data_IF_061686256569
#
_entry.id   IF_061686256569
#
_cell.length_a   1.000
_cell.length_b   1.000
_cell.length_c   1.000
_cell.angle_alpha   90.00
_cell.angle_beta   90.00
_cell.angle_gamma   90.00
#
_symmetry.space_group_name_H-M   'P 1'
#
loop_
_entity.id
_entity.type
_entity.pdbx_description
1 polymer ?
#
# COMPACT_ATOMS: atom_id res chain seq x y z
N UNK A 1 18.34 -3.74 -24.26
CA UNK A 1 17.87 -4.22 -22.86
C UNK A 1 16.08 -4.07 -23.22
N UNK A 2 15.73 -5.29 -22.53
CA UNK A 2 14.04 -4.99 -22.24
C UNK A 2 13.95 -3.66 -21.43
N UNK A 3 13.01 -2.80 -21.76
CA UNK A 3 13.03 -1.34 -20.78
C UNK A 3 11.88 -2.16 -19.61
N UNK A 4 12.55 -2.70 -18.61
CA UNK A 4 11.98 -3.77 -17.16
C UNK A 4 11.50 -1.92 -16.67
N UNK A 5 10.28 -2.28 -16.57
CA UNK A 5 9.27 -1.38 -15.74
C UNK A 5 8.77 -1.79 -14.36
N UNK A 6 8.63 -1.01 -13.26
CA UNK A 6 7.89 -0.90 -12.25
C UNK A 6 7.15 -0.66 -11.78
N UNK A 7 5.65 -0.52 -11.24
CA UNK A 7 4.66 0.32 -10.65
C UNK A 7 5.14 0.03 -9.05
N UNK A 8 5.27 1.53 -8.59
CA UNK A 8 5.22 2.30 -7.55
C UNK A 8 3.31 2.36 -7.07
N UNK A 9 3.24 1.46 -5.66
CA UNK A 9 2.04 1.34 -5.07
C UNK A 9 1.63 1.71 -3.85
N UNK A 10 2.60 2.52 -3.31
CA UNK A 10 2.26 3.02 -2.48
C UNK A 10 3.23 4.56 -2.07
N UNK A 11 2.80 5.79 -2.40
CA UNK A 11 3.15 6.91 -2.05
C UNK A 11 2.23 7.91 -1.33
N UNK A 12 2.74 8.98 -0.19
CA UNK A 12 2.55 9.41 0.21
C UNK A 12 2.42 11.44 -0.42
N UNK A 13 1.68 12.11 -0.32
CA UNK A 13 1.67 14.14 -0.11
C UNK A 13 1.43 14.70 0.83
N UNK A 14 1.63 15.82 0.74
CA UNK A 14 1.61 16.75 1.40
C UNK A 14 0.07 16.86 2.01
N UNK A 15 -0.70 15.79 1.34
CA UNK A 15 -2.45 15.69 1.79
C UNK A 15 -2.78 14.91 2.66
N UNK A 16 -1.67 13.92 3.10
CA UNK A 16 -1.59 12.99 4.39
C UNK A 16 -1.98 13.37 5.71
N UNK A 17 -3.30 12.90 6.71
CA UNK A 17 -3.71 13.73 7.66
C UNK A 17 -2.71 14.11 8.63
N UNK A 18 -1.80 12.75 8.73
CA UNK A 18 -0.67 12.84 9.46
C UNK A 18 0.50 13.90 9.03
N UNK A 19 0.59 14.45 8.30
CA UNK A 19 1.66 15.92 7.59
C UNK A 19 2.84 15.33 7.76
N UNK A 20 3.09 14.28 7.60
CA UNK A 20 4.45 13.27 7.44
C UNK A 20 4.90 13.49 6.14
N UNK A 21 4.71 13.81 5.19
CA UNK A 21 4.95 13.97 3.71
C UNK A 21 5.47 15.69 3.27
N UNK A 22 6.05 15.66 2.66
CA UNK A 22 6.62 16.95 1.93
C UNK A 22 6.56 16.58 0.09
N UNK A 23 6.02 15.61 0.01
CA UNK A 23 6.09 15.22 -1.29
C UNK A 23 4.84 15.93 -2.05
N UNK A 24 4.91 16.97 -3.43
CA UNK A 24 3.78 17.75 -3.87
C UNK A 24 3.82 16.15 -4.88
N UNK A 25 2.37 16.61 -5.08
CA UNK A 25 1.46 15.54 -6.12
C UNK A 25 2.57 15.43 -7.56
N UNK A 26 2.16 16.68 -7.92
CA UNK A 26 3.36 16.99 -9.27
C UNK A 26 4.99 16.70 -9.44
N UNK A 27 5.58 16.25 -8.09
CA UNK A 27 7.00 16.17 -7.93
C UNK A 27 6.95 14.66 -8.37
N UNK A 28 6.39 14.21 -7.94
CA UNK A 28 5.91 12.72 -7.65
C UNK A 28 5.49 12.19 -8.56
N UNK A 29 4.78 12.59 -9.47
CA UNK A 29 4.55 12.74 -11.30
C UNK A 29 5.72 12.68 -12.18
N UNK A 30 6.16 13.86 -12.02
CA UNK A 30 7.60 13.90 -12.47
C UNK A 30 8.36 13.17 -12.62
N UNK A 31 8.75 12.58 -11.28
CA UNK A 31 9.72 11.77 -10.64
C UNK A 31 9.63 10.42 -11.25
N UNK A 32 8.32 9.86 -10.59
CA UNK A 32 8.05 8.95 -11.70
C UNK A 32 8.13 8.87 -13.05
N UNK A 33 7.90 9.97 -14.06
CA UNK A 33 8.44 9.74 -15.10
C UNK A 33 9.71 9.32 -15.78
N UNK A 34 10.46 10.25 -15.02
CA UNK A 34 12.34 10.41 -15.20
C UNK A 34 12.60 8.82 -14.74
N UNK A 35 12.06 8.36 -14.25
CA UNK A 35 12.60 6.92 -13.53
C UNK A 35 11.71 5.88 -14.46
N UNK A 36 10.61 6.25 -15.38
CA UNK A 36 10.31 5.68 -16.53
C UNK A 36 9.36 4.20 -15.36
N UNK A 37 8.83 4.85 -14.54
CA UNK A 37 7.84 4.02 -13.85
C UNK A 37 6.78 3.51 -14.58
N UNK A 38 5.89 2.54 -14.68
CA UNK A 38 4.89 1.58 -15.31
C UNK A 38 3.57 2.67 -14.56
N UNK A 39 3.24 2.71 -13.37
CA UNK A 39 2.42 3.10 -12.26
C UNK A 39 3.02 3.95 -11.11
N UNK A 40 2.19 4.87 -10.81
CA UNK A 40 2.31 5.37 -9.21
C UNK A 40 1.07 5.04 -8.34
N UNK A 41 1.10 4.76 -7.27
CA UNK A 41 -0.17 4.95 -6.70
C UNK A 41 -0.31 5.88 -5.71
N UNK A 42 -1.23 6.82 -5.09
CA UNK A 42 -1.13 7.51 -4.40
C UNK A 42 -2.11 7.34 -3.18
N UNK A 43 -1.47 7.20 -2.21
CA UNK A 43 -2.49 6.33 -0.46
C UNK A 43 -1.95 7.68 0.13
N UNK A 44 -2.17 8.21 0.40
CA UNK A 44 -2.59 9.40 1.69
C UNK A 44 -2.68 8.86 2.81
N UNK A 45 -2.27 9.13 4.07
CA UNK A 45 -2.67 8.74 5.11
C UNK A 45 -4.16 9.38 5.49
N UNK A 46 -5.82 8.54 5.64
CA UNK A 46 -7.02 9.09 6.10
C UNK A 46 -7.26 10.31 5.48
N UNK A 47 -7.00 10.48 3.82
CA UNK A 47 -7.24 11.41 2.84
C UNK A 47 -6.88 10.83 1.34
N UNK A 48 -8.03 11.85 1.02
CA UNK A 48 -8.53 11.85 -0.73
C UNK A 48 -8.14 12.86 -1.38
N UNK A 49 -7.73 14.09 -0.69
CA UNK A 49 -7.62 15.62 -0.95
C UNK A 49 -6.76 15.90 -2.28
N UNK A 50 -5.59 15.05 -2.01
CA UNK A 50 -4.75 15.09 -3.15
C UNK A 50 -5.68 14.62 -4.79
N UNK A 51 -6.41 14.15 -4.69
CA UNK A 51 -7.67 13.53 -6.09
C UNK A 51 -7.73 14.45 -6.96
N UNK A 52 -7.78 15.49 -6.43
CA UNK A 52 -8.43 16.85 -7.24
C UNK A 52 -7.15 17.50 -8.27
N UNK A 53 -5.94 17.17 -7.35
CA UNK A 53 -4.74 17.88 -8.22
C UNK A 53 -4.03 16.44 -8.96
N UNK A 54 -4.15 15.43 -8.61
CA UNK A 54 -4.28 14.62 -9.49
C UNK A 54 -5.04 14.10 -10.86
N UNK A 55 -6.17 14.41 -10.49
CA UNK A 55 -7.07 14.66 -11.50
C UNK A 55 -6.93 15.80 -12.76
N UNK A 56 -6.22 16.89 -12.54
CA UNK A 56 -5.94 17.97 -13.42
C UNK A 56 -4.96 17.34 -14.40
N UNK A 57 -3.63 17.02 -13.26
CA UNK A 57 -2.27 16.30 -14.01
C UNK A 57 -2.77 15.41 -15.10
N UNK A 58 -3.36 14.17 -14.40
CA UNK A 58 -3.36 13.12 -15.21
C UNK A 58 -4.15 13.51 -16.62
N UNK A 59 -5.49 14.26 -16.89
CA UNK A 59 -5.91 15.18 -18.11
C UNK A 59 -5.07 15.67 -18.68
N UNK A 60 -4.09 16.23 -18.34
CA UNK A 60 -2.84 17.59 -19.30
C UNK A 60 -2.16 16.44 -19.28
N UNK A 61 -1.56 15.05 -18.83
CA UNK A 61 -0.29 14.78 -19.36
C UNK A 61 0.07 13.97 -20.80
N UNK A 62 -0.63 13.33 -21.32
CA UNK A 62 -0.58 12.88 -22.48
C UNK A 62 0.46 11.47 -22.40
N UNK A 63 0.78 11.10 -20.81
CA UNK A 63 1.60 10.13 -19.94
C UNK A 63 1.07 8.64 -20.74
N UNK A 64 2.09 7.53 -21.04
CA UNK A 64 1.94 6.47 -20.91
C UNK A 64 1.98 5.96 -19.80
N UNK A 65 2.07 6.56 -18.65
CA UNK A 65 2.47 6.24 -17.07
C UNK A 65 0.83 6.17 -16.58
N UNK A 66 0.70 4.64 -15.72
CA UNK A 66 -1.21 5.19 -15.15
C UNK A 66 -0.97 5.78 -13.74
N UNK A 67 -1.51 6.46 -13.29
CA UNK A 67 -2.10 7.28 -12.41
C UNK A 67 -2.96 6.35 -11.44
N UNK A 68 -2.82 5.64 -10.39
CA UNK A 68 -3.49 5.00 -9.17
C UNK A 68 -4.42 5.78 -8.29
N UNK A 69 -5.28 5.72 -8.05
CA UNK A 69 -5.74 5.89 -6.95
C UNK A 69 -6.19 5.56 -5.75
N UNK A 70 -5.46 5.44 -4.43
CA UNK A 70 -5.46 4.82 -3.31
C UNK A 70 -5.72 5.67 -2.01
N UNK A 71 -5.91 5.20 -1.16
CA UNK A 71 -5.66 5.75 0.09
C UNK A 71 -5.07 5.13 1.55
N UNK A 72 -4.38 5.22 2.49
CA UNK A 72 -4.02 4.52 3.47
C UNK A 72 -5.40 4.68 4.91
N UNK A 73 -5.82 3.99 4.67
CA UNK A 73 -6.97 4.13 5.82
C UNK A 73 -6.75 2.85 7.25
N UNK A 74 -7.41 3.52 8.67
CA UNK A 74 -7.31 2.43 9.32
C UNK A 74 -8.67 1.64 9.65
N UNK A 75 -8.44 0.38 10.02
CA UNK A 75 -9.63 -0.09 10.47
C UNK A 75 -9.34 -1.34 11.68
N UNK A 76 -10.03 -1.96 12.46
CA UNK A 76 -10.51 -2.81 13.29
C UNK A 76 -9.43 -4.19 12.91
N UNK A 77 -8.67 -4.67 14.23
CA UNK A 77 -8.63 -6.00 13.63
C UNK A 77 -9.21 -7.08 12.82
N UNK A 78 -8.21 -7.68 12.10
CA UNK A 78 -9.14 -9.38 11.24
C UNK A 78 -9.34 -10.27 12.59
N UNK A 79 -8.57 -10.65 13.85
CA UNK A 79 -8.73 -11.65 14.58
C UNK A 79 -9.44 -11.23 15.38
N UNK A 80 -9.73 -9.84 16.16
CA UNK A 80 -10.99 -9.69 17.16
C UNK A 80 -10.03 -9.95 19.01
N UNK A 81 -9.21 -10.17 18.79
CA UNK A 81 -7.78 -10.62 20.04
C UNK A 81 -7.64 -9.98 20.63
N UNK A 82 -7.31 -8.61 20.06
CA UNK A 82 -7.00 -7.32 20.99
C UNK A 82 -7.57 -6.10 20.70
N UNK A 83 -8.74 -5.21 21.24
CA UNK A 83 -9.21 -4.15 20.44
C UNK A 83 -8.31 -3.13 21.00
N UNK A 84 -6.92 -2.89 20.91
CA UNK A 84 -5.98 -1.81 21.36
C UNK A 84 -5.11 -0.97 20.42
N UNK A 85 -5.48 -1.16 19.44
CA UNK A 85 -4.85 -0.67 17.95
C UNK A 85 -6.17 -0.80 16.83
N UNK A 86 -5.78 0.37 16.01
CA UNK A 86 -6.46 0.56 14.49
C UNK A 86 -4.86 0.27 13.64
N UNK A 87 -5.85 -0.70 13.17
CA UNK A 87 -4.18 -1.54 11.71
C UNK A 87 -4.39 -0.58 10.64
N UNK A 88 -3.45 0.39 9.79
CA UNK A 88 -3.56 0.93 8.41
C UNK A 88 -3.73 -0.26 7.66
N UNK A 89 -4.66 -0.24 6.30
CA UNK A 89 -4.70 -0.85 5.32
C UNK A 89 -4.30 0.12 3.98
N UNK A 90 -3.65 -0.87 2.88
CA UNK A 90 -3.66 0.00 1.66
C UNK A 90 -4.55 0.24 0.75
N UNK A 91 -5.64 0.53 0.29
CA UNK A 91 -6.67 0.42 -0.63
C UNK A 91 -6.10 0.81 -1.67
N UNK A 92 -5.92 0.19 -3.19
CA UNK A 92 -6.31 0.74 -4.29
C UNK A 92 -7.54 0.46 -4.93
N UNK A 93 -7.88 1.68 -5.84
CA UNK A 93 -9.24 1.63 -6.60
C UNK A 93 -9.18 0.77 -7.68
N UNK A 94 -9.89 -0.43 -8.14
CA UNK A 94 -9.75 -1.12 -9.33
C UNK A 94 -10.50 -0.61 -10.02
N UNK A 95 -11.24 0.31 -9.97
CA UNK A 95 -12.56 1.03 -10.90
C UNK A 95 -12.67 2.13 -10.47
N UNK A 96 -13.90 3.24 -11.58
CA UNK A 96 -14.44 3.80 -11.49
C UNK A 96 -14.74 4.24 -9.91
N UNK A 97 -15.94 3.04 -9.80
CA UNK A 97 -16.50 3.49 -8.35
C UNK A 97 -15.58 2.56 -7.33
N UNK A 98 -14.81 2.48 -7.29
CA UNK A 98 -13.77 2.39 -6.20
C UNK A 98 -13.09 3.57 -5.48
N UNK A 99 -13.23 4.41 -6.67
CA UNK A 99 -12.54 5.79 -6.40
C UNK A 99 -13.26 6.47 -5.35
N UNK A 100 -15.00 6.32 -5.71
CA UNK A 100 -16.14 7.01 -5.02
C UNK A 100 -16.06 6.28 -3.29
N UNK A 101 -15.86 4.91 -3.87
CA UNK A 101 -15.60 3.98 -2.78
C UNK A 101 -14.74 4.48 -1.19
N UNK A 102 -13.28 4.90 -1.80
CA UNK A 102 -12.71 5.19 -1.34
C UNK A 102 -12.51 6.96 -0.64
N UNK A 103 -13.05 7.91 -1.66
CA UNK A 103 -13.74 9.39 -1.03
C UNK A 103 -14.70 8.80 0.06
N UNK A 104 -16.30 8.05 -0.03
CA UNK A 104 -16.76 7.59 1.15
C UNK A 104 -16.20 7.15 1.99
N UNK A 105 -15.42 6.29 2.07
CA UNK A 105 -14.71 5.75 3.57
C UNK A 105 -14.49 6.96 4.14
N UNK A 106 -12.98 7.20 3.73
CA UNK A 106 -12.27 8.66 4.07
C UNK A 106 -13.25 10.05 4.80
N UNK A 107 -14.36 10.27 4.11
CA UNK A 107 -15.65 11.03 4.78
C UNK A 107 -16.50 10.69 5.53
N UNK A 108 -16.30 9.19 5.83
CA UNK A 108 -17.20 8.71 7.01
C UNK A 108 -16.58 7.67 7.85
N UNK A 109 -14.96 8.32 8.08
CA UNK A 109 -14.27 7.45 9.29
C UNK A 109 -14.99 7.72 10.56
N UNK A 110 -15.28 7.19 11.50
CA UNK A 110 -16.07 6.83 12.60
C UNK A 110 -14.24 7.02 13.46
N UNK A 111 -14.39 7.95 15.01
CA UNK A 111 -13.79 8.55 15.65
C UNK A 111 -13.84 6.62 16.71
N UNK A 112 -13.31 6.29 17.12
CA UNK A 112 -13.34 5.05 18.23
C UNK A 112 -13.17 5.36 19.28
N UNK A 113 -14.36 5.46 20.14
CA UNK A 113 -14.77 5.94 21.13
C UNK A 113 -13.40 5.29 22.33
N UNK A 114 -12.92 3.93 22.19
CA UNK A 114 -11.51 3.26 23.14
C UNK A 114 -10.00 3.85 22.58
N UNK A 115 -10.36 4.04 21.36
CA UNK A 115 -8.65 4.75 20.56
C UNK A 115 -9.27 6.28 20.36
N UNK A 116 -8.82 6.89 21.34
CA UNK A 116 -9.08 8.22 21.00
C UNK A 116 -8.24 9.12 20.20
N UNK A 117 -7.15 8.54 19.70
CA UNK A 117 -6.47 9.18 18.54
C UNK A 117 -6.56 8.24 16.94
N UNK A 118 -7.32 7.70 16.94
CA UNK A 118 -7.69 6.50 15.57
C UNK A 118 -8.99 6.44 15.11
N UNK A 119 -9.40 7.37 14.08
CA UNK A 119 -10.40 7.19 12.90
C UNK A 119 -10.46 5.75 12.28
N UNK A 120 -11.57 5.17 12.39
CA UNK A 120 -11.68 3.78 11.93
C UNK A 120 -12.62 4.40 10.52
N UNK A 121 -12.41 2.93 9.56
CA UNK A 121 -13.12 3.16 8.39
C UNK A 121 -14.54 2.38 8.58
N UNK A 122 -15.55 2.70 8.38
CA UNK A 122 -17.26 2.25 7.94
C UNK A 122 -17.38 0.89 7.57
N UNK A 123 -16.98 -0.33 8.65
CA UNK A 123 -16.76 -1.46 7.97
C UNK A 123 -18.07 -2.20 6.83
N UNK A 124 -19.22 -1.39 7.29
CA UNK A 124 -20.67 -2.08 6.35
C UNK A 124 -20.14 -1.22 4.60
N UNK A 125 -19.59 -0.38 5.10
CA UNK A 125 -19.62 0.39 3.64
C UNK A 125 -18.19 0.06 3.14
N UNK A 126 -17.14 -0.47 3.62
CA UNK A 126 -16.15 -1.54 3.15
C UNK A 126 -16.89 -2.92 2.62
N UNK A 127 -17.17 -3.23 3.56
CA UNK A 127 -17.64 -4.90 3.29
C UNK A 127 -18.89 -4.94 1.90
N UNK A 128 -19.78 -4.19 1.63
CA UNK A 128 -20.80 -3.73 1.02
C UNK A 128 -19.77 -3.36 -0.80
N UNK A 129 -18.91 -3.11 -0.82
CA UNK A 129 -17.84 -2.03 -2.02
C UNK A 129 -16.50 -3.29 -1.88
N UNK A 130 -16.44 -4.32 -1.55
CA UNK A 130 -14.92 -4.29 -1.33
C UNK A 130 -14.18 -5.40 -2.97
N UNK A 131 -15.35 -5.43 -3.54
CA UNK A 131 -15.13 -5.71 -5.14
C UNK A 131 -14.32 -4.67 -5.64
N UNK A 132 -14.79 -3.97 -5.54
CA UNK A 132 -14.32 -2.32 -6.16
C UNK A 132 -13.05 -1.93 -5.43
N UNK A 133 -12.25 -2.65 -4.43
CA UNK A 133 -10.65 -2.17 -3.76
C UNK A 133 -10.28 -3.69 -4.29
N UNK A 134 -8.50 -3.01 -4.47
CA UNK A 134 -7.59 -3.76 -3.82
C UNK A 134 -7.33 -3.41 -2.50
N UNK A 135 -6.84 -4.87 -1.57
CA UNK A 135 -6.95 -4.17 -0.11
C UNK A 135 -5.61 -5.41 0.27
N UNK A 136 -4.55 -4.22 1.03
CA UNK A 136 -3.15 -4.62 0.53
C UNK A 136 -3.20 -4.55 2.72
N UNK A 137 -1.97 -5.33 2.72
CA UNK A 137 -2.07 -5.26 4.28
C UNK A 137 -1.02 -4.20 5.37
N UNK A 138 -0.73 -3.50 4.19
CA UNK A 138 0.79 -2.04 4.99
C UNK A 138 1.59 -2.61 5.13
N UNK A 139 3.08 -1.65 4.82
CA UNK A 139 3.94 -2.12 5.62
C UNK A 139 4.00 -1.88 7.62
N UNK A 140 4.72 -0.93 8.16
CA UNK A 140 4.91 -0.97 9.41
C UNK A 140 3.65 -0.91 10.05
N UNK A 141 2.54 -0.14 9.76
CA UNK A 141 1.37 0.36 10.24
C UNK A 141 0.20 -0.69 10.34
N UNK A 142 0.63 -1.67 9.42
CA UNK A 142 -0.05 -3.03 8.62
C UNK A 142 -0.57 -4.42 10.38
N UNK A 143 -1.31 -4.75 10.26
CA UNK A 143 -1.67 -5.48 11.18
C UNK A 143 -0.85 -7.09 10.63
N UNK A 144 -0.36 -7.48 9.37
CA UNK A 144 0.69 -8.35 8.97
C UNK A 144 1.57 -8.37 10.08
N UNK A 145 2.43 -6.77 10.10
CA UNK A 145 3.56 -6.74 9.74
C UNK A 145 3.90 -6.81 11.28
N UNK A 146 2.95 -6.08 12.10
CA UNK A 146 2.53 -5.80 13.66
C UNK A 146 2.63 -7.57 14.06
N UNK A 147 1.75 -8.56 13.38
CA UNK A 147 1.30 -9.58 14.12
C UNK A 147 2.76 -10.85 14.08
N UNK A 148 3.29 -10.35 12.72
CA UNK A 148 4.88 -11.24 12.88
C UNK A 148 5.44 -10.48 13.57
N UNK A 149 5.49 -9.18 14.13
CA UNK A 149 6.51 -8.69 15.02
C UNK A 149 6.75 -9.19 16.39
N UNK A 150 5.29 -8.90 16.81
CA UNK A 150 5.29 -9.41 17.83
C UNK A 150 4.73 -10.79 18.49
N UNK A 151 3.98 -11.44 17.41
CA UNK A 151 3.34 -12.56 17.84
C UNK A 151 3.96 -13.88 17.24
N UNK A 152 4.66 -13.84 16.26
CA UNK A 152 5.00 -14.81 15.26
C UNK A 152 4.89 -16.42 16.26
N UNK A 153 5.57 -16.59 17.37
CA UNK A 153 5.21 -18.14 18.23
C UNK A 153 4.61 -18.13 18.67
N UNK A 154 3.23 -16.94 18.47
CA UNK A 154 1.97 -17.89 18.74
C UNK A 154 0.86 -18.66 18.18
N UNK A 155 0.40 -19.59 18.24
CA UNK A 155 -0.49 -20.20 17.49
C UNK A 155 -1.79 -19.30 17.15
N UNK A 156 -1.60 -19.18 15.73
CA UNK A 156 -3.38 -18.42 15.21
C UNK A 156 -3.12 -18.16 13.85
N UNK A 157 -4.35 -18.13 13.24
CA UNK A 157 -4.96 -18.68 12.07
C UNK A 157 -4.50 -18.04 11.00
N UNK A 158 -3.11 -17.43 10.75
CA UNK A 158 -2.57 -16.44 9.66
C UNK A 158 -3.43 -16.69 8.09
N UNK A 159 -4.11 -18.02 8.16
CA UNK A 159 -4.34 -17.98 7.02
C UNK A 159 -6.21 -17.60 6.47
N UNK A 160 -6.71 -17.86 7.90
CA UNK A 160 -7.85 -17.10 8.36
C UNK A 160 -7.80 -15.24 7.98
N UNK A 161 -6.86 -14.96 8.90
CA UNK A 161 -6.14 -13.32 8.62
C UNK A 161 -6.13 -13.11 6.91
N UNK A 162 -4.95 -13.82 6.66
CA UNK A 162 -4.67 -13.75 4.97
C UNK A 162 -5.42 -13.30 3.80
N UNK A 163 -6.50 -14.43 4.02
CA UNK A 163 -7.70 -14.07 3.42
C UNK A 163 -8.87 -12.74 3.08
N UNK A 164 -8.13 -11.53 3.73
CA UNK A 164 -8.73 -10.53 4.26
C UNK A 164 -7.92 -10.04 2.90
N UNK A 165 -6.93 -10.21 3.05
CA UNK A 165 -6.14 -9.07 1.87
C UNK A 165 -6.06 -9.26 1.05
N UNK A 166 -5.56 -8.89 -0.73
CA UNK A 166 -5.26 -9.35 -1.48
C UNK A 166 -3.54 -9.38 -2.33
N UNK A 167 -3.11 -8.51 -1.13
CA UNK A 167 -1.82 -8.94 -1.40
C UNK A 167 -1.06 -8.01 0.14
N UNK A 168 0.24 -8.72 0.31
CA UNK A 168 1.27 -8.46 1.65
C UNK A 168 1.71 -7.14 0.78
N UNK A 169 2.69 -6.56 2.11
CA UNK A 169 3.20 -5.10 1.62
C UNK A 169 4.32 -5.28 2.69
N UNK A 170 5.72 -5.27 2.27
CA UNK A 170 6.84 -5.31 2.66
C UNK A 170 7.44 -3.59 2.09
N UNK A 171 7.97 -3.03 3.09
CA UNK A 171 9.04 -1.74 2.53
C UNK A 171 10.43 -1.70 2.98
N UNK A 172 11.98 -1.05 2.67
CA UNK A 172 12.60 -0.81 3.24
C UNK A 172 13.31 -1.64 4.15
N UNK A 173 14.31 -1.58 4.75
CA UNK A 173 14.78 -2.28 5.93
C UNK A 173 15.64 -0.63 6.61
N UNK A 174 14.47 -0.49 8.19
CA UNK A 174 15.29 0.56 8.50
C UNK A 174 15.68 0.18 9.97
N UNK A 175 14.93 -1.18 10.33
CA UNK A 175 15.18 -1.77 11.52
C UNK A 175 16.34 -3.25 11.37
N UNK A 176 17.05 -3.39 12.27
CA UNK A 176 17.53 -4.77 12.29
C UNK A 176 16.87 -6.09 11.76
N UNK A 177 15.65 -5.53 12.81
CA UNK A 177 14.25 -6.94 12.97
C UNK A 177 13.58 -6.48 11.57
N UNK A 178 13.50 -6.01 10.76
CA UNK A 178 12.48 -6.03 9.30
C UNK A 178 12.42 -6.96 8.20
N UNK A 179 14.41 -7.32 8.21
CA UNK A 179 14.48 -8.07 7.30
C UNK A 179 13.90 -9.47 7.86
N UNK A 180 13.70 -9.93 8.97
CA UNK A 180 13.71 -11.20 9.66
C UNK A 180 11.72 -10.93 9.54
N UNK A 181 11.59 -10.17 9.69
CA UNK A 181 9.75 -9.98 9.32
C UNK A 181 9.50 -10.02 7.54
N UNK A 182 10.28 -9.13 6.79
CA UNK A 182 10.14 -9.00 5.61
C UNK A 182 10.35 -11.04 5.02
N UNK A 183 10.95 -11.32 5.80
CA UNK A 183 11.14 -13.31 5.27
C UNK A 183 10.09 -14.20 5.57
N UNK A 184 9.44 -13.80 6.86
CA UNK A 184 8.10 -14.20 7.56
C UNK A 184 7.07 -13.76 6.59
N UNK A 185 6.90 -12.67 6.03
CA UNK A 185 5.63 -11.94 5.42
C UNK A 185 5.71 -12.79 4.00
N UNK A 186 6.85 -13.25 3.38
CA UNK A 186 7.08 -14.02 2.34
C UNK A 186 7.24 -15.56 2.38
N UNK A 187 7.24 -15.98 3.36
CA UNK A 187 6.97 -17.03 3.74
C UNK A 187 5.41 -17.45 4.55
N UNK A 188 4.72 -16.84 4.73
CA UNK A 188 3.29 -16.57 4.62
C UNK A 188 2.54 -16.23 3.48
N UNK A 189 2.97 -15.48 2.78
CA UNK A 189 2.76 -14.95 1.46
C UNK A 189 2.62 -16.39 0.48
N UNK A 190 3.54 -17.27 0.74
CA UNK A 190 3.62 -18.63 0.27
C UNK A 190 2.72 -19.73 0.26
N UNK A 191 2.83 -19.50 1.95
CA UNK A 191 1.61 -20.66 2.64
C UNK A 191 -0.19 -20.38 2.03
N UNK A 192 -0.05 -19.11 1.79
CA UNK A 192 -1.53 -18.58 1.70
C UNK A 192 -2.08 -18.24 0.40
N UNK A 193 -1.08 -18.31 -0.72
CA UNK A 193 -0.90 -17.88 -2.14
C UNK A 193 -1.18 -16.54 -2.05
N UNK A 194 -1.01 -15.55 -1.51
CA UNK A 194 -1.24 -14.32 -1.65
C UNK A 194 -0.20 -13.47 -2.08
N UNK A 195 0.13 -12.72 -2.87
CA UNK A 195 1.27 -11.98 -3.57
C UNK A 195 2.03 -10.68 -2.91
N UNK A 196 3.13 -10.93 -2.43
CA UNK A 196 4.21 -9.73 -1.94
C UNK A 196 4.49 -8.78 -2.57
N UNK A 197 4.46 -6.99 -2.45
CA UNK A 197 4.52 -5.71 -3.29
C UNK A 197 5.49 -5.40 -2.55
N UNK A 198 7.06 -5.05 -2.95
CA UNK A 198 7.89 -4.29 -2.26
C UNK A 198 7.47 -2.12 -2.82
N UNK A 199 7.13 -1.67 -1.91
CA UNK A 199 6.97 -0.48 -2.31
C UNK A 199 7.65 0.56 -1.31
N UNK A 200 8.34 1.72 -1.96
CA UNK A 200 9.22 2.92 -1.12
C UNK A 200 8.24 3.19 0.13
N UNK A 201 6.95 3.32 0.37
CA UNK A 201 6.33 4.18 0.82
C UNK A 201 6.55 5.55 0.94
N UNK A 202 7.06 5.98 -0.16
CA UNK A 202 7.20 7.51 -0.07
C UNK A 202 6.73 8.53 -0.17
N UNK A 203 7.57 9.33 0.97
CA UNK A 203 6.82 10.55 1.51
C UNK A 203 8.09 12.12 1.09
N UNK A 204 8.71 11.55 0.31
CA UNK A 204 9.89 12.86 -0.01
C UNK A 204 10.34 11.94 -1.71
N UNK A 205 10.51 13.33 -2.56
CA UNK A 205 11.08 12.99 -3.91
C UNK A 205 11.83 11.68 -4.02
N UNK A 206 13.02 12.13 -3.38
CA UNK A 206 14.38 11.51 -3.30
C UNK A 206 13.37 9.35 -2.73
N UNK A 207 12.82 9.23 -2.10
CA UNK A 207 12.25 8.01 -1.64
C UNK A 207 11.51 7.14 -2.74
N UNK A 208 11.12 7.78 -3.87
CA UNK A 208 10.70 7.39 -5.11
C UNK A 208 12.15 6.69 -6.21
N UNK A 209 12.70 5.62 -5.83
CA UNK A 209 13.76 5.12 -6.13
C UNK A 209 14.03 4.70 -7.69
N UNK A 210 14.99 4.52 -8.15
CA UNK A 210 15.19 3.30 -9.46
C UNK A 210 15.09 2.20 -9.37
N UNK A 211 14.88 1.29 -10.05
CA UNK A 211 14.61 -0.35 -10.46
C UNK A 211 15.47 -0.81 -9.59
N UNK A 212 16.83 -0.40 -9.88
CA UNK A 212 18.32 -1.26 -9.36
C UNK A 212 18.23 -0.53 -7.73
N UNK A 213 18.14 0.03 -7.22
CA UNK A 213 17.81 0.30 -5.60
C UNK A 213 16.74 -0.05 -5.26
N UNK A 214 16.12 -0.35 -5.40
CA UNK A 214 15.01 -1.01 -5.04
C UNK A 214 15.20 -2.44 -4.78
N UNK A 215 15.65 -3.16 -6.14
CA UNK A 215 16.38 -4.64 -6.51
C UNK A 215 17.55 -4.89 -5.44
N UNK A 216 18.32 -3.70 -5.23
CA UNK A 216 19.61 -3.43 -4.61
C UNK A 216 19.14 -4.45 -3.08
N UNK A 217 17.87 -2.96 -2.53
CA UNK A 217 17.67 -2.77 -1.07
C UNK A 217 16.67 -4.46 -0.93
N UNK A 218 16.31 -5.10 -1.74
CA UNK A 218 15.45 -6.31 -1.24
C UNK A 218 16.35 -7.50 -1.77
N UNK A 219 17.40 -7.78 -2.39
CA UNK A 219 18.14 -8.36 -2.83
C UNK A 219 18.73 -9.71 -1.62
N UNK A 220 18.54 -9.34 -0.27
CA UNK A 220 18.91 -10.04 0.80
C UNK A 220 17.81 -11.44 0.46
N UNK A 221 16.65 -11.18 -0.10
CA UNK A 221 15.22 -12.18 -0.12
C UNK A 221 15.88 -13.06 -1.35
N UNK A 222 17.24 -12.93 -1.98
CA UNK A 222 17.25 -13.54 -3.16
C UNK A 222 17.01 -12.84 -4.23
N UNK A 223 17.58 -12.92 -5.46
CA UNK A 223 17.35 -12.12 -6.75
C UNK A 223 16.29 -12.61 -7.30
N UNK A 224 15.35 -13.38 -7.22
CA UNK A 224 14.13 -14.10 -7.69
C UNK A 224 12.93 -13.75 -7.07
N UNK A 225 13.04 -13.61 -5.57
CA UNK A 225 12.28 -12.87 -5.11
C UNK A 225 12.16 -11.70 -4.84
N UNK A 226 13.47 -11.09 -4.94
CA UNK A 226 13.15 -9.77 -4.84
C UNK A 226 12.85 -8.76 -6.53
N UNK A 227 12.75 -9.70 -7.62
CA UNK A 227 12.40 -9.67 -9.00
C UNK A 227 10.87 -9.59 -8.68
N UNK A 228 10.45 -10.46 -8.20
CA UNK A 228 8.86 -10.52 -7.91
C UNK A 228 7.99 -9.62 -7.02
N UNK A 229 8.59 -9.07 -6.13
CA UNK A 229 8.44 -8.53 -4.86
C UNK A 229 8.26 -6.80 -5.43
N UNK A 230 9.36 -6.78 -6.34
CA UNK A 230 9.77 -5.25 -6.77
C UNK A 230 9.06 -5.11 -7.81
N UNK A 231 9.27 -5.65 -9.07
CA UNK A 231 8.52 -6.00 -10.43
C UNK A 231 7.47 -6.58 -10.70
N UNK A 232 7.35 -7.70 -10.91
CA UNK A 232 6.21 -8.95 -11.51
C UNK A 232 5.15 -8.49 -10.41
N UNK A 233 5.07 -8.51 -9.32
CA UNK A 233 3.89 -8.34 -8.04
C UNK A 233 3.05 -7.32 -8.61
N UNK A 234 4.21 -5.90 -8.27
CA UNK A 234 3.46 -4.58 -8.64
C UNK A 234 2.88 -4.25 -9.72
N UNK A 235 3.43 -5.06 -11.03
CA UNK A 235 3.01 -4.56 -12.10
C UNK A 235 1.51 -5.47 -12.55
N UNK A 236 1.57 -6.72 -11.71
CA UNK A 236 0.54 -7.46 -12.12
C UNK A 236 -1.08 -6.58 -11.46
N UNK A 237 -0.62 -6.20 -10.16
CA UNK A 237 -1.73 -5.49 -9.11
C UNK A 237 -2.51 -3.96 -9.97
N UNK A 238 -1.52 -3.80 -10.84
CA UNK A 238 -1.84 -2.59 -11.49
C UNK A 238 -2.42 -2.77 -12.62
N UNK A 239 -1.93 -4.55 -13.28
CA UNK A 239 -3.08 -4.53 -14.63
C UNK A 239 -4.46 -4.81 -13.83
N UNK A 240 -4.70 -4.97 -12.76
CA UNK A 240 -5.93 -5.31 -12.54
C UNK A 240 -6.80 -3.93 -11.98
N UNK A 241 -6.18 -2.40 -12.20
CA UNK A 241 -6.75 -1.36 -12.35
C UNK A 241 -7.65 -1.11 -13.56
N UNK A 242 -8.54 -0.65 -13.75
CA UNK A 242 -8.96 0.17 -14.76
C UNK A 242 -10.06 0.81 -14.76
N UNK A 243 -9.72 2.46 -15.20
CA UNK A 243 -10.63 3.46 -14.92
C UNK A 243 -10.30 4.45 -16.21
#
# INVERSE_FOLDING_TARGET
>A
MNNIKRAELHVHTIFSENQRSSLEVEDAIERAKELGLSSIAFCDYRSMDAYSEIMKIDDNSGSNMKIIYGAELSFETTTQTYKTRGYSLTLLAKNKEGIKVLQELTATMIQDEYLEACKLINIDIFNKHRENLLVGSTSYNGEIFNEIKWWWERPKDYKKMAKFYDFFEISPVHHKEDKSINERIIELSKMCDIPVIATSCARYCEQICPIEEMLEEFSYLGENIAYEVVIKNPNKLAELINY
#
